data_IF_393314372375
#
_entry.id   IF_393314372375
#
_cell.length_a   1.000
_cell.length_b   1.000
_cell.length_c   1.000
_cell.angle_alpha   90.00
_cell.angle_beta   90.00
_cell.angle_gamma   90.00
#
_symmetry.space_group_name_H-M   'P 1'
#
loop_
_entity.id
_entity.type
_entity.pdbx_description
1 polymer ?
#
# COMPACT_ATOMS: atom_id res chain seq x y z
N UNK A 1 -56.14 -2.62 21.36
CA UNK A 1 -55.22 -2.00 20.74
C UNK A 1 -54.59 -1.38 22.13
N UNK A 2 -53.77 -2.02 23.56
CA UNK A 2 -53.47 -0.80 24.80
C UNK A 2 -52.51 -0.11 23.28
N UNK A 3 -53.13 1.30 24.50
CA UNK A 3 -52.21 2.54 24.13
C UNK A 3 -50.72 2.13 25.45
N UNK A 4 -49.87 2.81 24.24
CA UNK A 4 -48.58 3.05 24.89
C UNK A 4 -48.50 4.76 25.25
N UNK A 5 -47.69 4.62 27.13
CA UNK A 5 -47.83 5.97 27.67
C UNK A 5 -46.54 6.33 26.99
N UNK A 6 -46.82 7.80 27.25
CA UNK A 6 -45.59 8.90 26.80
C UNK A 6 -44.57 8.92 27.59
N UNK A 7 -43.94 7.91 28.39
CA UNK A 7 -42.46 7.46 29.07
C UNK A 7 -42.02 6.63 28.72
N UNK A 8 -42.49 5.83 27.51
CA UNK A 8 -42.11 5.07 26.74
C UNK A 8 -41.49 5.37 25.51
N UNK A 9 -42.47 6.72 25.41
CA UNK A 9 -41.73 7.35 23.86
C UNK A 9 -39.92 7.92 24.30
N UNK A 10 -39.89 8.13 25.44
CA UNK A 10 -38.61 9.29 26.12
C UNK A 10 -37.91 8.15 26.15
N UNK A 11 -37.40 6.92 26.57
CA UNK A 11 -36.92 6.07 26.74
C UNK A 11 -36.61 5.54 25.17
N UNK A 12 -37.14 5.32 24.24
CA UNK A 12 -37.02 5.12 22.84
C UNK A 12 -36.06 6.35 21.91
N UNK A 13 -36.37 7.27 22.72
CA UNK A 13 -35.72 8.84 21.71
C UNK A 13 -34.44 8.72 22.38
N UNK A 14 -34.02 8.13 23.36
CA UNK A 14 -32.55 8.33 24.02
C UNK A 14 -31.49 6.97 23.18
N UNK A 15 -32.25 6.17 23.01
CA UNK A 15 -31.61 4.87 22.81
C UNK A 15 -31.60 5.08 20.84
N UNK A 16 -32.25 6.18 20.67
CA UNK A 16 -31.72 6.14 18.54
C UNK A 16 -31.19 7.56 18.59
N UNK A 17 -30.22 8.42 19.96
CA UNK A 17 -29.90 9.58 19.75
C UNK A 17 -28.01 8.94 20.20
N UNK A 18 -27.85 7.90 20.78
CA UNK A 18 -26.39 6.69 21.05
C UNK A 18 -26.30 5.91 19.61
N UNK A 19 -25.57 7.04 18.48
CA UNK A 19 -24.96 6.34 17.55
C UNK A 19 -24.45 5.11 17.81
N UNK A 20 -25.35 4.03 17.23
CA UNK A 20 -24.67 2.94 17.26
C UNK A 20 -23.52 2.77 16.38
N UNK A 21 -22.18 2.31 17.24
CA UNK A 21 -20.97 2.57 16.50
C UNK A 21 -21.09 2.02 14.98
N UNK A 22 -21.15 2.94 14.17
CA UNK A 22 -21.18 2.36 12.60
C UNK A 22 -20.12 1.92 12.32
N UNK A 23 -19.93 0.56 13.02
CA UNK A 23 -18.49 -0.40 12.36
C UNK A 23 -18.99 -0.66 10.60
N UNK A 24 -19.65 -0.17 10.17
CA UNK A 24 -19.88 0.44 8.42
C UNK A 24 -19.29 1.82 8.76
N UNK A 25 -18.29 1.71 7.94
CA UNK A 25 -17.48 3.03 7.65
C UNK A 25 -18.02 3.32 6.05
N UNK A 26 -18.99 4.30 5.76
CA UNK A 26 -19.62 4.38 4.99
C UNK A 26 -18.29 5.34 3.82
N UNK A 27 -17.48 4.72 3.34
CA UNK A 27 -16.96 5.30 2.32
C UNK A 27 -17.28 6.68 1.25
N UNK A 28 -17.99 7.42 2.00
CA UNK A 28 -18.47 8.36 0.88
C UNK A 28 -17.48 8.80 0.27
N UNK A 29 -17.40 9.35 -1.25
CA UNK A 29 -16.19 9.59 -2.14
C UNK A 29 -16.31 10.85 -2.08
N UNK A 30 -16.80 11.54 -0.91
CA UNK A 30 -16.71 13.10 -0.93
C UNK A 30 -16.78 13.38 0.40
N UNK A 31 -16.30 11.92 1.22
CA UNK A 31 -16.40 12.60 3.16
C UNK A 31 -14.83 12.73 3.55
N UNK A 32 -14.72 12.41 4.90
CA UNK A 32 -13.36 13.12 5.33
C UNK A 32 -12.03 11.80 5.41
N UNK A 33 -12.97 10.95 4.85
CA UNK A 33 -12.41 9.40 4.57
C UNK A 33 -11.76 8.87 3.48
N UNK A 34 -12.25 10.08 2.44
CA UNK A 34 -11.99 9.87 0.55
C UNK A 34 -10.87 10.10 0.68
N UNK A 35 -10.00 11.26 1.09
CA UNK A 35 -8.90 11.82 0.86
C UNK A 35 -8.14 10.97 1.04
N UNK A 36 -7.68 10.22 2.18
CA UNK A 36 -6.60 9.39 2.85
C UNK A 36 -6.46 7.91 1.48
N UNK A 37 -7.27 7.72 1.25
CA UNK A 37 -7.85 6.65 0.55
C UNK A 37 -7.56 6.68 -1.14
N UNK A 38 -8.22 7.87 -1.92
CA UNK A 38 -7.53 8.05 -3.49
C UNK A 38 -5.97 8.14 -2.85
N UNK A 39 -5.67 9.09 -1.75
CA UNK A 39 -4.00 9.04 -1.86
C UNK A 39 -3.39 8.00 -1.93
N UNK A 40 -3.97 6.76 -0.73
CA UNK A 40 -3.15 5.54 -0.91
C UNK A 40 -3.55 4.68 -2.33
N UNK A 41 -4.20 4.81 -3.03
CA UNK A 41 -4.44 4.29 -4.49
C UNK A 41 -3.83 5.40 -5.79
N UNK A 42 -3.63 6.78 -5.32
CA UNK A 42 -3.17 7.40 -6.13
C UNK A 42 -1.18 7.01 -6.11
N UNK A 43 -1.30 6.42 -4.98
CA UNK A 43 0.65 6.29 -4.83
C UNK A 43 0.94 4.91 -4.81
N UNK A 44 -0.09 3.88 -4.89
CA UNK A 44 -0.07 2.29 -5.61
C UNK A 44 0.18 2.49 -6.98
N UNK A 45 -0.90 3.11 -7.60
CA UNK A 45 -0.90 3.65 -9.11
C UNK A 45 0.40 4.10 -9.24
N UNK A 46 1.23 5.46 -9.03
CA UNK A 46 1.87 6.22 -9.56
C UNK A 46 3.47 5.15 -9.02
N UNK A 47 3.72 4.52 -7.75
CA UNK A 47 4.66 3.46 -7.79
C UNK A 47 4.28 2.25 -8.69
N UNK A 48 3.20 1.99 -9.34
CA UNK A 48 3.10 0.90 -10.43
C UNK A 48 4.14 1.52 -11.61
N UNK A 49 3.49 2.64 -11.72
CA UNK A 49 3.27 3.28 -13.06
C UNK A 49 5.12 4.13 -13.15
N UNK A 50 5.72 4.42 -12.35
CA UNK A 50 7.42 4.68 -12.05
C UNK A 50 7.83 3.12 -12.25
N UNK A 51 7.35 2.08 -11.95
CA UNK A 51 8.28 0.44 -12.27
C UNK A 51 7.93 0.11 -13.95
N UNK A 52 6.38 0.63 -14.37
CA UNK A 52 6.61 0.69 -15.95
C UNK A 52 7.39 1.32 -16.15
N UNK A 53 7.59 2.90 -16.34
CA UNK A 53 8.38 3.70 -16.84
C UNK A 53 9.94 3.22 -16.70
N UNK A 54 10.62 3.12 -15.81
CA UNK A 54 11.81 2.67 -15.72
C UNK A 54 12.22 1.37 -15.62
N UNK A 55 11.52 0.46 -15.88
CA UNK A 55 11.69 -0.91 -16.36
C UNK A 55 11.86 -1.44 -14.99
N UNK A 56 11.78 -2.61 -14.74
CA UNK A 56 12.76 -3.88 -13.84
C UNK A 56 13.79 -4.28 -14.74
N UNK A 57 14.71 -2.78 -14.44
CA UNK A 57 15.99 -3.29 -14.90
C UNK A 57 16.44 -4.71 -14.11
N UNK A 58 17.03 -5.49 -14.88
CA UNK A 58 17.59 -6.76 -14.40
C UNK A 58 18.85 -6.10 -13.94
N UNK A 59 19.42 -5.44 -12.58
CA UNK A 59 20.81 -4.94 -12.75
C UNK A 59 22.06 -5.71 -13.64
N UNK A 60 22.34 -4.62 -14.68
CA UNK A 60 23.77 -5.29 -15.43
C UNK A 60 25.01 -5.85 -14.48
N UNK A 61 24.76 -6.88 -14.19
CA UNK A 61 25.40 -7.42 -12.73
C UNK A 61 25.70 -8.99 -12.38
N UNK A 62 25.77 -9.86 -13.73
CA UNK A 62 26.23 -11.08 -13.93
C UNK A 62 27.57 -10.85 -14.18
N UNK A 63 28.34 -9.94 -13.59
CA UNK A 63 29.81 -9.71 -13.37
C UNK A 63 30.54 -9.50 -11.88
N UNK A 64 29.39 -9.10 -11.34
CA UNK A 64 29.75 -8.06 -10.11
C UNK A 64 30.04 -8.92 -9.20
N UNK A 65 31.11 -8.90 -8.30
CA UNK A 65 31.31 -9.63 -6.59
C UNK A 65 30.52 -8.89 -5.99
N UNK A 66 29.73 -7.84 -5.62
CA UNK A 66 28.50 -7.36 -4.86
C UNK A 66 27.57 -8.02 -4.10
N UNK A 67 27.52 -7.54 -3.07
CA UNK A 67 26.64 -8.47 -2.33
C UNK A 67 24.66 -8.87 -3.23
N UNK A 68 24.03 -9.37 -2.96
CA UNK A 68 22.83 -9.45 -3.39
C UNK A 68 21.57 -7.88 -2.74
N UNK A 69 22.17 -7.92 -1.75
CA UNK A 69 21.71 -6.96 -1.05
C UNK A 69 21.89 -5.63 -1.46
N UNK A 70 22.84 -5.00 -1.78
CA UNK A 70 23.26 -4.12 -2.05
C UNK A 70 23.00 -3.99 -3.95
N UNK A 71 22.78 -4.95 -4.43
CA UNK A 71 22.41 -4.56 -5.97
C UNK A 71 21.22 -3.89 -5.60
N UNK A 72 20.42 -4.92 -4.86
CA UNK A 72 18.46 -4.85 -4.71
C UNK A 72 18.47 -3.76 -4.11
N UNK A 73 19.06 -3.03 -2.95
CA UNK A 73 19.03 -1.58 -2.50
C UNK A 73 19.06 -0.56 -3.68
N UNK A 74 20.37 -0.83 -4.36
CA UNK A 74 20.47 0.20 -5.53
C UNK A 74 19.36 0.03 -6.95
N UNK A 75 19.01 -0.66 -7.23
CA UNK A 75 17.82 -0.92 -7.95
C UNK A 75 16.80 -0.42 -7.77
N UNK A 76 16.79 -0.49 -6.23
CA UNK A 76 15.48 -0.20 -5.09
C UNK A 76 15.26 1.80 -5.54
N UNK A 77 16.46 2.03 -4.83
CA UNK A 77 16.77 3.94 -4.65
C UNK A 77 15.96 4.81 -5.72
N UNK A 78 16.08 4.74 -7.19
CA UNK A 78 15.29 5.30 -7.86
C UNK A 78 13.65 5.75 -7.50
N UNK A 79 13.26 3.95 -7.82
CA UNK A 79 12.02 3.94 -7.38
C UNK A 79 11.26 4.68 -5.79
N UNK A 80 12.05 3.94 -5.01
CA UNK A 80 12.16 4.74 -3.45
C UNK A 80 11.98 6.18 -3.57
N UNK A 81 13.17 7.11 -4.21
CA UNK A 81 12.86 8.53 -3.94
C UNK A 81 11.92 8.93 -5.06
N UNK A 82 11.19 8.35 -5.79
CA UNK A 82 10.19 8.82 -6.75
C UNK A 82 8.79 8.79 -5.78
N UNK A 83 8.57 7.58 -5.35
CA UNK A 83 7.50 7.27 -4.32
C UNK A 83 7.49 8.05 -3.03
N UNK A 84 8.31 8.38 -2.52
CA UNK A 84 8.86 9.45 -1.14
C UNK A 84 8.15 10.98 -2.13
N UNK A 85 8.80 11.55 -3.25
CA UNK A 85 8.52 12.73 -3.49
C UNK A 85 7.08 12.86 -4.01
N UNK A 86 6.41 11.38 -4.76
CA UNK A 86 5.26 11.46 -5.35
C UNK A 86 4.33 11.61 -3.80
N UNK A 87 4.57 10.99 -2.50
CA UNK A 87 3.63 11.44 -1.52
C UNK A 87 4.00 12.45 -1.03
N UNK A 88 5.13 13.16 -0.60
CA UNK A 88 5.21 14.69 -0.61
C UNK A 88 4.66 15.70 -1.44
N UNK A 89 4.56 15.59 -2.68
CA UNK A 89 3.47 16.22 -3.60
C UNK A 89 2.51 15.62 -3.37
N UNK A 90 1.91 14.70 -3.39
CA UNK A 90 0.36 14.66 -3.57
C UNK A 90 -0.10 15.47 -1.91
N UNK A 91 0.28 15.00 -1.19
CA UNK A 91 0.40 16.02 0.56
C UNK A 91 0.22 17.48 0.24
N UNK A 92 0.95 18.30 -0.13
CA UNK A 92 1.37 19.60 -0.59
C UNK A 92 0.30 19.69 -1.35
N UNK A 93 -0.07 19.19 -2.68
CA UNK A 93 -1.15 19.33 -3.62
C UNK A 93 -2.90 19.55 -2.96
N UNK A 94 -3.14 18.70 -1.78
CA UNK A 94 -3.97 19.11 -0.80
C UNK A 94 -4.22 20.42 -0.30
N UNK A 95 -3.29 21.38 -0.52
CA UNK A 95 -3.62 22.52 -0.34
C UNK A 95 -4.27 23.36 1.43
N UNK A 96 -4.28 22.48 2.75
CA UNK A 96 -5.14 22.89 2.89
C UNK A 96 -6.85 22.03 3.37
N UNK A 97 -6.94 21.42 2.68
CA UNK A 97 -8.16 20.71 2.05
C UNK A 97 -8.51 19.99 3.88
N UNK A 98 -7.34 18.87 3.83
CA UNK A 98 -7.82 18.78 5.82
C UNK A 98 -7.07 19.71 6.58
N UNK A 99 -8.27 19.84 7.29
CA UNK A 99 -8.16 21.17 8.27
C UNK A 99 -7.55 20.43 9.62
N UNK A 100 -5.95 19.86 9.21
CA UNK A 100 -4.84 19.95 9.95
C UNK A 100 -3.86 20.64 10.54
N UNK A 101 -3.80 20.18 12.03
CA UNK A 101 -2.61 21.40 12.42
C UNK A 101 -1.42 21.62 11.57
N UNK A 102 -0.23 22.05 11.38
CA UNK A 102 0.80 22.07 11.12
C UNK A 102 1.80 21.02 10.87
N UNK A 103 1.44 20.52 12.23
CA UNK A 103 2.67 19.25 12.50
C UNK A 103 1.86 18.25 11.76
N UNK A 104 0.01 17.64 11.78
CA UNK A 104 -0.52 17.04 11.28
C UNK A 104 -0.39 17.08 9.76
N UNK A 105 0.28 18.34 9.60
CA UNK A 105 0.17 17.82 7.79
C UNK A 105 1.93 17.54 7.61
N UNK A 106 2.81 17.97 8.33
CA UNK A 106 4.09 16.78 8.13
C UNK A 106 4.03 15.61 8.59
N UNK A 107 2.99 15.03 9.81
CA UNK A 107 2.97 13.39 9.84
C UNK A 107 2.12 12.97 8.80
N UNK A 108 1.45 13.46 8.26
CA UNK A 108 0.52 13.15 7.52
C UNK A 108 1.39 12.68 5.65
N UNK A 109 2.25 13.95 5.84
CA UNK A 109 3.17 14.18 4.22
C UNK A 109 4.41 12.58 4.62
N UNK A 110 4.89 12.49 5.81
CA UNK A 110 5.75 11.70 6.37
C UNK A 110 5.38 10.04 6.28
N UNK A 111 3.83 10.03 6.39
CA UNK A 111 2.69 8.58 6.31
C UNK A 111 3.08 8.32 4.70
N UNK A 112 2.62 9.47 3.73
CA UNK A 112 2.59 9.34 2.37
C UNK A 112 3.69 8.73 1.83
N UNK A 113 4.61 9.92 1.86
CA UNK A 113 5.91 9.80 1.43
C UNK A 113 6.65 7.83 2.00
N UNK A 114 6.60 8.03 3.14
CA UNK A 114 7.22 6.22 3.64
C UNK A 114 6.20 5.25 2.79
N UNK A 115 4.81 5.34 2.85
CA UNK A 115 4.03 4.54 1.58
C UNK A 115 4.52 4.67 0.50
N UNK A 116 4.52 5.86 -0.45
CA UNK A 116 5.37 5.32 -1.43
C UNK A 116 6.53 4.93 -1.62
N UNK A 117 7.39 5.14 -0.98
CA UNK A 117 8.55 4.18 -0.75
C UNK A 117 8.55 2.46 -0.07
N UNK A 118 7.73 2.17 0.41
CA UNK A 118 6.86 0.96 0.91
C UNK A 118 6.72 0.20 -0.34
N UNK A 119 5.28 0.86 -1.36
CA UNK A 119 5.39 0.19 -2.31
C UNK A 119 6.10 0.13 -3.29
N UNK A 120 6.98 1.15 -3.07
CA UNK A 120 8.02 0.74 -4.62
C UNK A 120 8.60 -0.87 -4.17
N UNK A 121 8.91 -0.42 -3.14
CA UNK A 121 9.73 -1.87 -2.45
C UNK A 121 9.08 -3.55 -2.73
N UNK A 122 7.19 -3.12 -2.83
CA UNK A 122 6.52 -4.14 -3.03
C UNK A 122 6.67 -4.61 -4.39
N UNK A 123 6.23 -3.77 -5.18
CA UNK A 123 5.87 -3.68 -6.82
C UNK A 123 7.22 -4.37 -7.48
N UNK A 124 9.13 -4.01 -6.63
CA UNK A 124 10.03 -4.30 -7.27
C UNK A 124 10.19 -5.94 -6.61
N UNK A 125 9.51 -6.39 -5.65
CA UNK A 125 9.96 -7.65 -5.28
C UNK A 125 8.92 -8.34 -5.96
N UNK A 126 7.86 -7.93 -6.22
CA UNK A 126 6.52 -9.15 -7.17
C UNK A 126 7.44 -8.99 -8.91
N UNK A 127 7.42 -7.92 -9.02
CA UNK A 127 8.11 -8.05 -10.48
C UNK A 127 9.82 -8.89 -10.68
N UNK A 128 10.30 -9.11 -9.37
CA UNK A 128 11.67 -9.76 -9.14
C UNK A 128 11.26 -11.44 -9.08
N UNK A 129 10.55 -11.70 -8.52
CA UNK A 129 9.97 -13.11 -8.45
C UNK A 129 9.19 -13.74 -9.44
N UNK A 130 8.13 -13.05 -9.93
CA UNK A 130 7.30 -13.50 -10.99
C UNK A 130 7.17 -12.69 -12.08
N UNK A 131 8.15 -11.90 -12.97
CA UNK A 131 8.54 -11.11 -13.72
C UNK A 131 7.26 -10.37 -14.21
N UNK A 132 6.71 -11.19 -15.33
CA UNK A 132 5.62 -10.26 -15.84
C UNK A 132 4.66 -10.72 -15.59
N UNK A 133 4.55 -11.95 -14.99
CA UNK A 133 3.10 -12.32 -13.85
C UNK A 133 3.24 -10.98 -12.81
N UNK A 134 4.59 -10.42 -12.41
CA UNK A 134 4.70 -9.99 -11.39
C UNK A 134 3.96 -8.34 -11.44
N UNK A 135 3.75 -8.17 -12.10
CA UNK A 135 3.30 -6.94 -12.95
C UNK A 135 1.61 -6.80 -12.58
N UNK A 136 1.63 -8.08 -13.75
CA UNK A 136 0.04 -8.26 -13.30
C UNK A 136 -0.97 -8.36 -12.36
N UNK A 137 0.18 -9.11 -11.26
CA UNK A 137 -0.81 -8.99 -9.96
C UNK A 137 -0.28 -7.61 -9.47
N UNK A 138 0.61 -6.66 -9.43
CA UNK A 138 0.21 -5.32 -9.14
C UNK A 138 -0.80 -4.84 -9.67
N UNK A 139 -1.27 -4.68 -10.73
CA UNK A 139 -2.72 -4.15 -11.60
C UNK A 139 -3.64 -4.62 -11.23
N UNK A 140 -3.86 -6.17 -10.53
CA UNK A 140 -5.08 -6.55 -9.62
C UNK A 140 -4.85 -6.37 -8.54
N UNK A 141 -3.99 -6.02 -7.54
CA UNK A 141 -4.19 -5.26 -6.45
C UNK A 141 -4.59 -3.50 -6.59
N UNK A 142 -3.95 -2.90 -7.62
CA UNK A 142 -4.01 -1.57 -7.70
C UNK A 142 -5.85 -1.67 -8.34
N UNK A 143 -6.35 -2.48 -9.27
CA UNK A 143 -7.83 -2.49 -9.43
C UNK A 143 -8.87 -2.80 -8.18
N UNK A 144 -8.46 -3.82 -7.23
CA UNK A 144 -9.05 -4.12 -6.29
C UNK A 144 -8.97 -3.14 -5.03
N UNK A 145 -7.99 -2.24 -4.68
CA UNK A 145 -8.31 -1.48 -4.27
C UNK A 145 -9.02 -0.11 -4.97
N UNK A 146 -8.90 0.23 -6.36
CA UNK A 146 -10.31 0.92 -7.12
C UNK A 146 -11.39 0.43 -6.94
N UNK A 147 -11.67 -0.99 -6.78
CA UNK A 147 -13.21 -1.30 -6.37
C UNK A 147 -13.49 -1.45 -5.63
N UNK A 148 -12.86 -1.37 -3.96
CA UNK A 148 -13.48 -1.02 -3.02
C UNK A 148 -13.52 0.51 -2.70
N UNK A 149 -12.91 1.37 -3.60
CA UNK A 149 -13.47 2.59 -3.83
C UNK A 149 -14.68 2.91 -3.87
N UNK A 150 -15.17 2.63 -5.17
CA UNK A 150 -16.09 3.10 -5.84
C UNK A 150 -17.20 2.34 -5.91
N UNK A 151 -17.42 0.95 -5.50
CA UNK A 151 -18.43 0.07 -4.82
C UNK A 151 -18.87 0.00 -3.14
N UNK A 152 -19.77 0.87 -3.00
CA UNK A 152 -20.40 0.89 -2.03
C UNK A 152 -20.81 -0.03 -1.04
N UNK A 153 -20.91 -1.68 -1.85
CA UNK A 153 -20.97 -2.72 -1.98
C UNK A 153 -20.20 -4.02 -1.50
N UNK A 154 -19.12 -3.56 -1.00
CA UNK A 154 -18.16 -4.16 -1.08
C UNK A 154 -18.44 -5.77 -0.24
N UNK A 155 -18.63 -7.04 -1.14
CA UNK A 155 -18.32 -8.06 -0.30
C UNK A 155 -17.68 -8.33 0.92
N UNK A 156 -18.43 -8.75 2.08
CA UNK A 156 -17.37 -9.13 3.47
C UNK A 156 -16.21 -9.96 2.88
N UNK A 157 -15.76 -10.68 2.07
CA UNK A 157 -14.41 -11.37 1.30
C UNK A 157 -13.87 -9.98 0.35
N UNK A 158 -14.17 -9.73 -0.11
CA UNK A 158 -13.44 -8.57 -0.77
C UNK A 158 -12.38 -7.74 0.28
N UNK A 159 -13.48 -7.00 1.13
CA UNK A 159 -13.12 -6.27 1.95
C UNK A 159 -12.17 -6.88 3.05
N UNK A 160 -11.95 -7.97 3.80
CA UNK A 160 -11.58 -8.85 4.23
C UNK A 160 -9.69 -9.43 3.56
N UNK A 161 -9.99 -9.36 2.25
CA UNK A 161 -8.81 -9.50 1.39
C UNK A 161 -8.28 -8.63 1.32
N UNK A 162 -8.70 -7.06 1.03
CA UNK A 162 -8.35 -5.85 0.89
C UNK A 162 -7.13 -5.45 1.95
N UNK A 163 -8.07 -5.84 3.01
CA UNK A 163 -7.35 -5.36 4.96
C UNK A 163 -5.62 -6.03 4.80
N UNK A 164 -5.38 -7.14 4.15
CA UNK A 164 -4.31 -8.15 3.78
C UNK A 164 -3.75 -7.24 2.90
N UNK A 165 -4.19 -6.80 2.01
CA UNK A 165 -3.08 -6.06 1.21
C UNK A 165 -2.03 -4.77 1.17
N UNK A 166 -1.06 -4.48 0.82
CA UNK A 166 -0.10 -3.53 1.14
C UNK A 166 -0.81 -2.28 0.73
N UNK A 167 -1.92 -1.42 -0.04
CA UNK A 167 -2.66 -0.41 0.64
C UNK A 167 -3.34 -0.51 1.56
N UNK A 168 -3.46 -0.98 2.40
CA UNK A 168 -4.70 -1.12 3.73
C UNK A 168 -4.13 -0.49 4.83
N UNK A 169 -3.04 -0.88 4.96
CA UNK A 169 -1.69 -0.53 6.07
C UNK A 169 -1.44 1.12 5.91
N UNK A 170 -1.43 1.19 4.65
CA UNK A 170 -0.99 2.63 4.32
C UNK A 170 -2.37 3.98 4.73
N UNK A 171 -3.46 3.12 3.89
CA UNK A 171 -4.73 4.00 4.24
C UNK A 171 -5.32 3.95 5.88
N UNK A 172 -5.30 2.90 6.43
CA UNK A 172 -5.57 3.13 7.89
C UNK A 172 -4.37 4.07 8.35
N UNK A 173 -3.50 4.44 8.37
CA UNK A 173 -2.03 5.08 8.93
C UNK A 173 -2.52 6.70 8.47
N UNK A 174 -2.67 6.86 7.03
CA UNK A 174 -3.05 8.18 6.71
C UNK A 174 -4.46 8.77 7.23
N UNK A 175 -5.49 7.85 7.89
CA UNK A 175 -6.47 7.91 8.51
C UNK A 175 -6.52 8.35 9.81
N UNK A 176 -5.56 7.70 10.73
CA UNK A 176 -5.17 7.84 12.17
C UNK A 176 -4.96 9.27 12.12
N UNK A 177 -4.14 9.67 11.52
CA UNK A 177 -3.23 10.88 11.44
C UNK A 177 -4.50 11.90 10.64
N UNK A 178 -5.13 11.87 9.49
CA UNK A 178 -6.67 13.06 9.38
C UNK A 178 -7.56 13.02 10.40
N UNK A 179 -8.13 11.86 10.68
CA UNK A 179 -8.95 12.01 11.96
C UNK A 179 -8.93 12.45 13.35
N UNK A 180 -7.27 12.50 13.37
CA UNK A 180 -6.70 12.30 14.89
C UNK A 180 -7.09 11.14 16.04
N UNK A 181 -7.24 10.07 15.36
CA UNK A 181 -8.63 9.07 16.24
C UNK A 181 -7.87 7.33 15.87
N UNK A 182 -7.20 6.89 17.20
CA UNK A 182 -6.19 5.78 17.00
C UNK A 182 -4.92 5.63 16.79
N UNK A 183 -3.88 4.48 16.44
CA UNK A 183 -2.85 4.63 16.84
C UNK A 183 -1.57 4.80 15.21
N UNK A 184 -1.31 5.60 15.08
CA UNK A 184 -0.20 5.14 13.28
C UNK A 184 0.75 4.18 13.43
N UNK A 185 1.48 3.88 14.89
CA UNK A 185 2.33 3.09 15.28
C UNK A 185 1.86 1.92 14.45
N UNK A 186 0.93 1.42 14.73
CA UNK A 186 0.37 -0.16 14.18
C UNK A 186 0.40 -0.39 13.01
N UNK A 187 -0.24 0.40 12.08
CA UNK A 187 -0.36 0.67 10.52
C UNK A 187 1.05 1.01 10.00
N UNK A 188 2.05 1.78 10.22
CA UNK A 188 3.21 1.93 10.11
C UNK A 188 4.01 0.73 10.30
N UNK A 189 3.89 -0.14 11.26
CA UNK A 189 5.01 -1.44 11.52
C UNK A 189 4.02 -2.03 10.08
N UNK A 190 2.82 -2.29 10.05
CA UNK A 190 2.58 -3.45 8.83
C UNK A 190 3.69 -2.84 7.87
N UNK A 191 3.72 -1.42 7.65
CA UNK A 191 4.06 -0.86 6.06
C UNK A 191 5.27 -1.38 6.43
N UNK A 192 5.95 -1.47 7.40
CA UNK A 192 7.71 -1.22 7.16
C UNK A 192 8.03 -3.32 6.98
N UNK A 193 6.89 -3.94 7.78
CA UNK A 193 6.92 -5.46 7.19
C UNK A 193 7.03 -5.62 5.92
N UNK A 194 5.87 -4.61 5.08
CA UNK A 194 5.52 -5.10 3.57
C UNK A 194 6.69 -5.02 3.01
N UNK A 195 7.45 -3.70 3.24
CA UNK A 195 8.50 -2.70 2.56
C UNK A 195 9.74 -3.78 2.84
N UNK A 196 9.77 -5.09 4.20
CA UNK A 196 10.81 -5.75 3.91
C UNK A 196 10.62 -7.06 3.61
N UNK A 197 9.56 -7.37 3.34
CA UNK A 197 9.08 -8.51 2.68
C UNK A 197 9.21 -8.13 1.34
N UNK A 198 8.98 -6.96 0.41
CA UNK A 198 9.34 -6.42 -1.36
C UNK A 198 10.69 -6.43 -1.26
N UNK A 199 11.73 -6.09 -0.35
CA UNK A 199 13.07 -6.18 -0.05
C UNK A 199 13.75 -7.62 -0.10
N UNK A 200 12.75 -8.26 0.57
CA UNK A 200 13.37 -9.84 0.67
C UNK A 200 12.53 -10.56 -0.68
N UNK A 201 11.55 -10.16 -0.95
CA UNK A 201 11.78 -11.04 -2.46
C UNK A 201 12.41 -10.84 -3.68
N UNK A 202 13.08 -9.04 -3.78
CA UNK A 202 14.30 -9.07 -4.46
C UNK A 202 15.33 -9.54 -4.62
N UNK A 203 16.08 -9.11 -2.89
CA UNK A 203 17.19 -9.90 -2.88
C UNK A 203 17.07 -11.52 -2.91
N UNK A 204 16.12 -12.38 -2.56
CA UNK A 204 16.23 -13.59 -3.36
C UNK A 204 15.77 -14.22 -4.38
N UNK A 205 15.14 -13.41 -5.17
CA UNK A 205 15.08 -13.43 -6.62
C UNK A 205 16.63 -13.14 -7.41
N UNK A 206 17.33 -12.08 -7.05
CA UNK A 206 18.69 -12.10 -7.62
C UNK A 206 19.43 -13.44 -6.75
N UNK A 207 18.99 -13.63 -5.43
CA UNK A 207 20.10 -14.90 -4.80
C UNK A 207 19.63 -15.76 -5.87
N UNK A 208 18.23 -16.07 -6.77
CA UNK A 208 18.27 -17.58 -7.28
C UNK A 208 19.17 -17.12 -8.52
N UNK A 209 19.32 -16.20 -9.40
CA UNK A 209 19.39 -16.27 -10.44
C UNK A 209 20.96 -16.45 -10.76
N UNK A 210 22.05 -16.47 -9.42
CA UNK A 210 23.43 -16.57 -9.17
C UNK A 210 23.92 -17.76 -9.60
N UNK A 211 22.71 -18.90 -8.88
CA UNK A 211 23.03 -20.44 -9.28
C UNK A 211 22.63 -21.16 -10.15
N UNK A 212 24.26 -21.44 -11.02
CA UNK A 212 23.68 -22.11 -12.02
C UNK A 212 23.53 -23.49 -11.49
N UNK A 213 22.64 -23.89 -11.83
CA UNK A 213 22.77 -25.59 -11.53
C UNK A 213 23.68 -26.49 -12.37
N UNK A 214 24.79 -27.27 -11.37
CA UNK A 214 25.65 -27.94 -12.36
C UNK A 214 25.24 -29.00 -13.65
N UNK A 215 24.34 -29.06 -13.61
CA UNK A 215 23.81 -29.96 -14.47
C UNK A 215 23.36 -29.45 -15.88
N UNK A 216 23.57 -27.25 -15.95
CA UNK A 216 23.94 -26.77 -17.06
C UNK A 216 25.16 -27.01 -17.61
N UNK A 217 26.20 -26.58 -16.45
CA UNK A 217 27.66 -27.00 -17.15
C UNK A 217 27.92 -28.55 -17.66
N UNK A 218 27.08 -29.49 -16.90
CA UNK A 218 27.80 -30.45 -17.37
C UNK A 218 26.86 -30.84 -18.92
N UNK A 219 26.01 -30.63 -19.09
CA UNK A 219 25.32 -30.19 -20.74
C UNK A 219 26.32 -29.56 -21.35
N UNK A 220 26.91 -28.65 -21.17
CA UNK A 220 27.61 -27.54 -22.14
C UNK A 220 29.24 -28.37 -22.79
N UNK A 221 29.63 -29.02 -21.72
CA UNK A 221 30.66 -30.13 -20.99
C UNK A 221 30.23 -31.44 -22.32
N UNK A 222 29.28 -31.84 -22.73
CA UNK A 222 28.63 -33.07 -23.35
C UNK A 222 28.73 -32.27 -24.67
N UNK A 223 28.59 -30.94 -24.68
CA UNK A 223 28.13 -30.69 -26.55
C UNK A 223 29.52 -29.92 -27.23
N UNK A 224 30.52 -29.78 -26.16
CA UNK A 224 31.84 -29.11 -27.08
C UNK A 224 32.47 -30.46 -27.25
#
# INVERSE_FOLDING_TARGET
MPASTPDQAKTLAGVVADPVASASGSTDLFGSNSVPFLLAVALWLGGLATFLVLGAQPARALGSTRSSLSLALRAFAPAALIGAIQGVVLTASMGGVLHLSPGGWIEFGAVAALSGVVFAAVNQGLVAVFRGVGRFVSVVIAVVALAVVVVSTVPAVLDSTFGLLPPSPALAAMQAVSTGNGSVLGPVMLLVLWALAGIGLTVAAIARHRVVPAGQLARWARAA
#
